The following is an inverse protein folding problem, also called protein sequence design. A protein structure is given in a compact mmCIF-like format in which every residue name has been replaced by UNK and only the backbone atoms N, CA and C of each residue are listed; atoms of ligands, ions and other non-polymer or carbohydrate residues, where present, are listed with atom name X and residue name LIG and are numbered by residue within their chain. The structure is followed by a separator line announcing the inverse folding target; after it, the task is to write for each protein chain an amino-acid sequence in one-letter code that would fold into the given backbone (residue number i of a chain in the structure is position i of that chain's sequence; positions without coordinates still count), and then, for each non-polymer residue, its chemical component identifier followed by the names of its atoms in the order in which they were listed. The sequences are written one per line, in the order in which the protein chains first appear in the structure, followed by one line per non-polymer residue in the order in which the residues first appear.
data_IF_670336643150
#
_entry.id   IF_670336643150
#
_cell.length_a   1.000
_cell.length_b   1.000
_cell.length_c   1.000
_cell.angle_alpha   90.00
_cell.angle_beta   90.00
_cell.angle_gamma   90.00
#
_symmetry.space_group_name_H-M   'P 1'
#
loop_
_entity.id
_entity.type
_entity.pdbx_description
1 polymer ?
#
# COMPACT_ATOMS: atom_id res chain seq x y z
N UNK A 1 -14.96 24.51 -72.23
CA UNK A 1 -13.42 23.94 -71.84
C UNK A 1 -13.00 24.70 -70.88
N UNK A 2 -13.63 25.91 -70.65
CA UNK A 2 -13.08 27.26 -69.43
C UNK A 2 -14.75 26.48 -68.19
N UNK A 3 -15.76 26.16 -68.37
CA UNK A 3 -16.62 25.31 -66.95
C UNK A 3 -15.87 24.52 -66.45
N UNK A 4 -15.65 23.08 -67.08
CA UNK A 4 -14.91 22.13 -66.43
C UNK A 4 -13.84 21.93 -65.28
N UNK A 5 -12.97 23.29 -66.24
CA UNK A 5 -11.23 23.92 -65.41
C UNK A 5 -12.09 24.75 -64.05
N UNK A 6 -13.36 25.40 -63.83
CA UNK A 6 -13.52 26.00 -62.73
C UNK A 6 -13.86 24.83 -61.80
N UNK A 7 -14.45 24.19 -62.25
CA UNK A 7 -15.36 22.92 -61.42
C UNK A 7 -14.42 22.07 -60.76
N UNK A 8 -13.03 21.81 -61.36
CA UNK A 8 -12.47 21.08 -60.68
C UNK A 8 -11.37 22.15 -59.66
N UNK A 9 -11.34 22.91 -60.14
CA UNK A 9 -10.39 24.07 -58.97
C UNK A 9 -11.39 23.99 -57.47
N UNK A 10 -12.79 24.33 -57.62
CA UNK A 10 -13.09 24.74 -56.95
C UNK A 10 -13.50 23.04 -56.13
N UNK A 11 -13.62 22.08 -56.72
CA UNK A 11 -13.64 20.86 -56.31
C UNK A 11 -11.87 20.24 -55.27
N UNK A 12 -11.19 20.92 -55.88
CA UNK A 12 -9.90 20.77 -55.14
C UNK A 12 -9.68 21.60 -54.04
N UNK A 13 -10.19 23.01 -53.92
CA UNK A 13 -10.50 23.90 -52.86
C UNK A 13 -11.29 23.56 -51.63
N UNK A 14 -12.25 22.64 -52.18
CA UNK A 14 -12.98 21.70 -51.10
C UNK A 14 -12.54 20.55 -50.42
N UNK A 15 -11.40 20.06 -50.83
CA UNK A 15 -10.89 18.80 -50.10
C UNK A 15 -9.60 19.44 -49.80
N UNK A 16 -9.04 21.13 -50.29
CA UNK A 16 -8.09 21.82 -49.02
C UNK A 16 -9.17 22.05 -47.56
N UNK A 17 -10.02 22.57 -47.94
CA UNK A 17 -10.71 22.68 -46.42
C UNK A 17 -11.08 21.12 -45.51
N UNK A 18 -11.58 20.04 -46.13
CA UNK A 18 -11.81 19.18 -45.28
C UNK A 18 -10.53 18.52 -44.82
N UNK A 19 -9.25 18.85 -44.89
CA UNK A 19 -8.25 18.37 -43.88
C UNK A 19 -7.93 19.77 -42.75
N UNK A 20 -8.75 20.35 -42.32
CA UNK A 20 -8.53 20.70 -41.41
C UNK A 20 -8.89 19.78 -40.13
N UNK A 21 -8.10 18.68 -39.95
CA UNK A 21 -8.02 18.16 -38.79
C UNK A 21 -7.71 18.94 -37.70
N UNK A 22 -8.80 19.69 -37.10
CA UNK A 22 -8.76 20.01 -35.64
C UNK A 22 -7.35 18.85 -34.85
N UNK A 23 -6.29 19.41 -34.80
CA UNK A 23 -5.84 18.67 -33.84
C UNK A 23 -6.52 19.01 -32.68
N UNK A 24 -7.17 18.16 -31.48
CA UNK A 24 -7.27 18.63 -30.30
C UNK A 24 -5.77 18.33 -29.54
N UNK A 25 -5.38 20.29 -29.78
CA UNK A 25 -4.10 19.52 -28.52
C UNK A 25 -4.55 19.14 -27.12
N UNK A 26 -4.28 18.24 -26.71
CA UNK A 26 -4.77 17.09 -25.38
C UNK A 26 -3.54 18.36 -24.51
N UNK A 27 -4.52 19.54 -24.23
CA UNK A 27 -3.81 20.62 -23.21
C UNK A 27 -3.21 19.62 -21.94
N UNK A 28 -2.05 19.23 -21.82
CA UNK A 28 -0.99 18.72 -21.00
C UNK A 28 -1.40 19.46 -19.87
N UNK A 29 -1.47 18.77 -18.68
CA UNK A 29 -2.58 19.08 -17.44
C UNK A 29 -1.08 20.03 -17.22
N UNK A 30 -1.73 21.24 -16.40
CA UNK A 30 -0.23 22.18 -15.77
C UNK A 30 0.25 21.59 -14.68
N UNK A 31 1.43 21.30 -13.74
CA UNK A 31 1.59 21.10 -12.23
C UNK A 31 0.92 20.61 -11.81
N UNK A 32 -0.35 21.85 -11.51
CA UNK A 32 -1.07 21.92 -10.61
C UNK A 32 -2.21 20.39 -10.32
N UNK A 33 -2.67 20.90 -11.86
CA UNK A 33 -3.90 20.15 -12.15
C UNK A 33 -3.08 18.72 -12.35
N UNK A 34 -2.29 18.08 -12.43
CA UNK A 34 -0.96 16.77 -12.52
C UNK A 34 -1.22 16.38 -10.95
N UNK A 35 -0.76 17.47 -9.94
CA UNK A 35 -1.22 16.39 -9.03
C UNK A 35 -2.13 16.51 -7.96
N UNK A 36 -3.26 17.61 -8.54
CA UNK A 36 -4.99 17.42 -7.96
C UNK A 36 -5.08 15.70 -8.34
N UNK A 37 -4.75 15.49 -9.53
CA UNK A 37 -5.02 14.40 -10.24
C UNK A 37 -4.41 13.05 -9.74
N UNK A 38 -3.14 13.27 -10.03
CA UNK A 38 -2.31 12.06 -8.84
C UNK A 38 -3.00 12.01 -7.21
N UNK A 39 -2.86 12.80 -6.46
CA UNK A 39 -3.72 12.74 -5.07
C UNK A 39 -4.78 12.21 -5.26
N UNK A 40 -5.75 12.59 -6.24
CA UNK A 40 -7.30 11.95 -6.22
C UNK A 40 -7.17 10.22 -5.97
N UNK A 41 -6.09 10.23 -7.58
CA UNK A 41 -6.02 8.73 -7.70
C UNK A 41 -5.35 7.99 -6.64
N UNK A 42 -4.20 8.42 -6.04
CA UNK A 42 -3.49 8.07 -5.02
C UNK A 42 -4.58 7.72 -3.41
N UNK A 43 -5.48 8.58 -3.60
CA UNK A 43 -6.90 8.70 -2.82
C UNK A 43 -7.77 7.28 -2.74
N UNK A 44 -8.01 7.48 -3.94
CA UNK A 44 -8.70 6.12 -4.42
C UNK A 44 -8.57 4.78 -3.99
N UNK A 45 -7.02 4.62 -4.50
CA UNK A 45 -6.25 3.23 -4.15
C UNK A 45 -6.21 2.77 -2.75
N UNK A 46 -5.79 4.58 -1.87
CA UNK A 46 -6.31 3.89 -0.13
C UNK A 46 -7.27 3.85 0.26
N UNK A 47 -8.41 4.49 -0.48
CA UNK A 47 -9.73 3.85 0.01
C UNK A 47 -10.19 2.24 -0.65
N UNK A 48 -9.80 2.14 -1.35
CA UNK A 48 -9.54 0.37 -2.24
C UNK A 48 -9.31 -0.93 -0.92
N UNK A 49 -7.58 -0.13 -1.10
CA UNK A 49 -6.99 -1.37 0.09
C UNK A 49 -7.57 -1.28 1.72
N UNK A 50 -8.19 -0.18 1.64
CA UNK A 50 -8.87 -0.02 3.12
C UNK A 50 -10.17 -0.56 3.26
N UNK A 51 -10.80 -0.89 2.13
CA UNK A 51 -12.33 -1.64 2.16
C UNK A 51 -11.73 -3.23 1.60
N UNK A 52 -10.75 -3.60 0.99
CA UNK A 52 -10.16 -4.79 0.76
C UNK A 52 -9.69 -5.45 2.18
N UNK A 53 -9.24 -4.89 2.60
CA UNK A 53 -8.83 -4.96 4.23
C UNK A 53 -9.81 -5.50 4.85
N UNK A 54 -10.66 -4.50 5.18
CA UNK A 54 -12.29 -4.43 6.00
C UNK A 54 -13.10 -5.45 5.83
N UNK A 55 -13.10 -5.86 4.24
CA UNK A 55 -13.68 -6.99 4.17
C UNK A 55 -13.08 -8.84 4.23
N UNK A 56 -12.14 -8.54 4.48
CA UNK A 56 -10.91 -9.59 4.42
C UNK A 56 -11.14 -9.95 6.28
N UNK A 57 -11.34 -9.02 7.07
CA UNK A 57 -11.39 -8.34 8.31
C UNK A 57 -12.88 -9.36 9.25
N UNK A 58 -13.58 -8.83 8.21
CA UNK A 58 -14.96 -9.85 8.16
C UNK A 58 -15.01 -10.97 8.02
N UNK A 59 -14.61 -11.52 6.87
CA UNK A 59 -14.48 -13.02 6.65
C UNK A 59 -13.97 -13.56 7.30
N UNK A 60 -12.66 -13.08 8.17
CA UNK A 60 -11.90 -14.22 9.22
C UNK A 60 -12.66 -13.94 10.35
N UNK A 61 -13.88 -12.80 10.88
CA UNK A 61 -14.33 -13.05 11.76
C UNK A 61 -13.24 -12.58 13.07
N UNK A 62 -12.09 -11.88 12.28
CA UNK A 62 -11.23 -10.82 13.58
C UNK A 62 -11.87 -9.33 14.22
N UNK A 63 -11.08 -9.89 15.27
CA UNK A 63 -11.76 -8.72 16.20
C UNK A 63 -10.73 -7.75 16.28
N UNK A 64 -10.76 -6.96 15.06
CA UNK A 64 -8.90 -5.72 15.35
C UNK A 64 -9.37 -4.38 15.17
N UNK A 65 -8.59 -3.54 15.49
CA UNK A 65 -8.91 -1.88 15.30
C UNK A 65 -7.73 -1.66 14.20
N UNK A 66 -8.58 -1.21 13.55
CA UNK A 66 -7.97 -0.01 13.16
C UNK A 66 -7.08 1.49 13.60
N UNK A 67 -6.01 2.22 13.30
CA UNK A 67 -5.32 2.78 13.53
C UNK A 67 -5.71 4.20 12.94
N UNK A 68 -5.15 5.35 13.57
CA UNK A 68 -5.49 6.54 12.53
C UNK A 68 -4.57 6.89 11.38
N UNK A 69 -3.08 5.83 11.73
CA UNK A 69 -2.37 5.32 10.06
C UNK A 69 -3.02 4.75 9.47
N UNK A 70 -4.00 3.53 9.30
CA UNK A 70 -4.40 3.02 8.82
C UNK A 70 -4.03 1.51 8.91
N UNK A 71 -2.96 0.95 10.06
CA UNK A 71 -3.14 -0.03 10.89
C UNK A 71 -4.01 -0.73 11.37
N UNK A 72 -4.15 -1.96 10.72
CA UNK A 72 -4.84 -3.04 11.52
C UNK A 72 -4.09 -3.97 12.49
N UNK A 73 -4.98 -3.67 13.55
CA UNK A 73 -4.24 -4.68 14.73
C UNK A 73 -5.28 -5.39 16.07
N UNK A 74 -4.45 -6.28 16.56
CA UNK A 74 -5.67 -7.44 17.11
C UNK A 74 -4.20 -8.07 18.29
N UNK A 75 -4.54 -7.70 19.78
CA UNK A 75 -3.91 -8.59 20.58
C UNK A 75 -4.69 -10.03 20.70
N UNK A 76 -4.24 -11.10 20.71
CA UNK A 76 -5.12 -11.81 20.91
C UNK A 76 -5.10 -12.78 21.70
N UNK A 77 -3.47 -12.70 21.96
CA UNK A 77 -3.27 -13.27 23.71
C UNK A 77 -2.05 -12.05 24.27
N UNK A 78 -3.07 -12.05 25.67
CA UNK A 78 -2.15 -10.86 26.27
C UNK A 78 -1.20 -11.49 27.14
N UNK A 79 0.17 -10.82 27.18
CA UNK A 79 0.97 -11.40 27.76
C UNK A 79 1.42 -10.24 29.27
N UNK A 80 2.06 -10.90 30.30
CA UNK A 80 2.00 -9.74 31.69
C UNK A 80 3.04 -9.16 31.47
N UNK A 81 3.87 -9.16 30.76
CA UNK A 81 5.50 -8.52 31.08
C UNK A 81 5.67 -6.78 30.49
N UNK A 82 6.79 -5.98 30.88
CA UNK A 82 6.41 -4.69 30.26
C UNK A 82 6.07 -4.67 29.15
N UNK A 83 5.56 -2.99 29.24
CA UNK A 83 5.33 -2.52 27.46
C UNK A 83 5.95 -1.81 26.76
N UNK A 84 6.68 -2.42 25.41
CA UNK A 84 7.20 -1.50 24.81
C UNK A 84 7.24 0.10 24.76
N UNK A 85 8.95 0.24 24.86
CA UNK A 85 9.16 1.81 24.92
C UNK A 85 9.61 1.80 23.51
N UNK A 86 10.12 3.08 23.01
CA UNK A 86 11.05 3.43 22.05
C UNK A 86 12.67 3.60 22.33
N UNK A 87 13.51 2.78 21.83
CA UNK A 87 14.70 2.25 22.51
C UNK A 87 15.00 1.23 22.52
N UNK A 88 13.85 0.77 23.00
CA UNK A 88 14.09 -1.00 23.24
C UNK A 88 14.67 -1.95 22.39
N UNK A 89 15.49 -2.61 22.45
CA UNK A 89 15.29 -3.47 21.50
C UNK A 89 14.47 -4.91 21.53
N UNK A 90 13.55 -5.03 20.62
CA UNK A 90 11.91 -6.43 20.39
C UNK A 90 13.05 -7.27 19.98
N UNK A 91 12.93 -8.33 21.08
CA UNK A 91 12.81 -9.98 20.45
C UNK A 91 11.63 -10.41 20.05
N UNK A 92 11.18 -10.76 18.99
CA UNK A 92 10.09 -11.25 18.05
C UNK A 92 9.91 -12.35 17.59
N UNK A 93 9.00 -13.20 17.86
CA UNK A 93 8.66 -14.60 16.41
C UNK A 93 7.60 -13.59 15.76
N UNK A 94 7.62 -14.05 14.24
CA UNK A 94 6.48 -13.87 13.42
C UNK A 94 6.83 -14.23 12.22
N UNK A 95 5.34 -14.42 11.50
CA UNK A 95 5.24 -14.60 10.16
C UNK A 95 4.65 -13.74 9.44
N UNK A 96 4.70 -13.71 8.13
CA UNK A 96 4.27 -12.91 7.18
C UNK A 96 3.28 -13.66 6.10
N UNK A 97 2.18 -13.20 5.69
CA UNK A 97 1.28 -14.10 4.68
C UNK A 97 1.19 -12.74 4.03
N UNK A 98 0.98 -12.82 2.63
CA UNK A 98 -0.33 -11.92 2.32
C UNK A 98 -1.61 -12.28 1.97
N UNK A 99 -2.06 -11.12 1.69
CA UNK A 99 -3.73 -11.23 1.84
C UNK A 99 -4.34 -12.23 0.90
N UNK A 100 -3.68 -12.85 0.29
CA UNK A 100 -3.69 -14.17 -0.41
C UNK A 100 -3.92 -15.55 0.43
N UNK A 101 -3.51 -15.05 1.55
CA UNK A 101 -2.98 -16.17 2.44
C UNK A 101 -1.64 -16.78 2.63
N UNK A 102 -1.24 -16.83 1.54
CA UNK A 102 0.43 -17.20 1.03
C UNK A 102 1.20 -16.90 1.90
N UNK A 103 1.90 -17.99 2.71
CA UNK A 103 2.84 -16.93 3.89
C UNK A 103 4.03 -17.13 3.18
N UNK A 104 4.61 -16.10 3.11
CA UNK A 104 6.00 -15.52 2.81
C UNK A 104 6.90 -15.64 3.35
N UNK A 105 7.37 -15.39 4.68
CA UNK A 105 8.24 -14.80 5.48
C UNK A 105 7.75 -15.59 6.70
N UNK A 106 8.84 -16.30 7.57
CA UNK A 106 9.19 -16.21 9.19
C UNK A 106 10.33 -16.02 9.88
N UNK A 107 10.72 -15.95 10.93
CA UNK A 107 11.52 -16.10 12.05
C UNK A 107 11.70 -17.93 12.28
N UNK A 108 12.96 -17.81 12.18
CA UNK A 108 13.56 -19.16 12.48
C UNK A 108 13.04 -19.46 13.89
N UNK A 109 12.95 -21.00 14.43
CA UNK A 109 12.02 -20.65 15.76
C UNK A 109 12.88 -20.98 16.64
N UNK A 110 14.75 -21.33 16.88
CA UNK A 110 15.47 -20.88 17.19
C UNK A 110 16.38 -19.36 17.28
N UNK A 111 15.54 -18.85 16.34
CA UNK A 111 16.58 -17.79 15.72
C UNK A 111 15.63 -16.73 15.75
N UNK A 112 15.16 -15.79 16.72
CA UNK A 112 14.04 -14.83 16.67
C UNK A 112 14.45 -13.30 16.25
N UNK A 113 13.84 -12.62 15.60
CA UNK A 113 13.99 -11.33 15.26
C UNK A 113 14.25 -10.33 16.19
N UNK A 114 15.96 -9.07 16.21
CA UNK A 114 15.81 -8.54 16.83
C UNK A 114 16.05 -6.85 16.03
N UNK A 115 15.16 -6.48 16.61
CA UNK A 115 15.68 -5.11 15.68
C UNK A 115 14.92 -3.54 17.12
N UNK A 116 15.84 -2.62 17.34
CA UNK A 116 15.54 -1.12 17.73
C UNK A 116 14.38 -0.49 17.29
N UNK A 117 13.39 -0.49 18.43
CA UNK A 117 12.26 0.11 18.15
C UNK A 117 12.14 1.88 17.87
N UNK A 118 11.62 2.35 16.75
CA UNK A 118 11.98 3.60 16.44
C UNK A 118 13.36 4.06 15.96
N UNK A 119 14.11 3.18 15.20
CA UNK A 119 14.97 3.27 15.01
C UNK A 119 14.75 2.66 13.23
N UNK A 120 13.73 2.16 13.00
CA UNK A 120 14.04 1.38 11.37
C UNK A 120 14.25 0.45 11.44
N UNK A 121 14.86 -0.04 10.32
CA UNK A 121 15.16 -1.82 9.98
C UNK A 121 14.12 -2.29 9.95
N UNK A 122 12.68 -2.09 9.92
CA UNK A 122 11.68 -2.87 9.65
C UNK A 122 10.65 -1.55 9.14
N UNK A 123 9.50 -2.90 8.81
CA UNK A 123 8.33 -1.80 8.33
C UNK A 123 7.83 -0.67 9.25
N UNK A 124 7.10 0.40 8.49
CA UNK A 124 6.63 1.02 9.46
C UNK A 124 5.66 0.94 10.56
N UNK A 125 4.44 0.14 9.57
CA UNK A 125 3.72 -0.57 10.30
C UNK A 125 3.67 -1.81 11.66
N UNK A 126 4.92 -2.17 11.37
CA UNK A 126 5.65 -3.30 12.14
C UNK A 126 6.09 -2.49 13.90
N UNK A 127 6.58 -1.56 13.34
CA UNK A 127 6.98 -0.70 14.88
C UNK A 127 5.99 0.07 15.80
N UNK A 128 5.05 0.70 14.82
CA UNK A 128 3.76 1.11 14.88
C UNK A 128 2.80 0.08 16.26
N UNK A 129 2.87 -1.13 15.69
CA UNK A 129 2.15 -2.04 16.14
C UNK A 129 2.94 -2.90 17.33
N UNK A 130 3.97 -3.25 16.99
CA UNK A 130 5.09 -2.95 18.53
C UNK A 130 4.68 -2.09 19.65
N UNK A 131 4.90 -1.12 19.40
CA UNK A 131 4.85 0.06 20.49
C UNK A 131 3.76 -0.29 21.31
N UNK A 132 2.29 -0.89 20.63
CA UNK A 132 1.24 -1.34 21.56
C UNK A 132 1.05 -2.43 21.89
N UNK A 133 2.19 -3.66 22.57
CA UNK A 133 2.59 -5.03 23.16
C UNK A 133 3.13 -4.54 24.09
N UNK A 134 2.86 -5.53 25.03
CA UNK A 134 3.70 -6.18 26.24
C UNK A 134 4.80 -7.49 26.08
N UNK A 135 5.46 -7.60 26.73
CA UNK A 135 6.41 -9.09 26.63
C UNK A 135 5.13 -10.26 26.57
N UNK A 136 5.55 -11.18 25.86
CA UNK A 136 4.68 -12.18 25.95
C UNK A 136 3.06 -12.20 25.44
N UNK A 137 2.99 -10.81 24.33
CA UNK A 137 1.90 -10.43 23.99
C UNK A 137 1.85 -11.52 22.43
N UNK A 138 0.95 -11.87 22.25
CA UNK A 138 0.46 -12.47 20.72
C UNK A 138 -0.09 -11.44 20.02
N UNK A 139 0.29 -11.13 18.57
CA UNK A 139 -0.61 -9.83 17.85
C UNK A 139 -1.07 -10.55 16.45
N UNK A 140 -1.85 -10.41 15.92
CA UNK A 140 -1.98 -10.04 14.41
C UNK A 140 -2.25 -8.53 13.75
N UNK A 141 -1.11 -8.11 13.02
CA UNK A 141 -1.10 -6.60 12.05
C UNK A 141 -1.54 -7.01 10.88
N UNK A 142 -2.34 -6.18 10.12
CA UNK A 142 -2.99 -6.02 8.42
C UNK A 142 -2.18 -4.84 8.37
N UNK A 143 -0.94 -4.29 7.21
CA UNK A 143 -0.10 -3.59 7.00
C UNK A 143 -0.56 -3.70 5.54
N UNK A 144 -1.39 -2.06 5.90
CA UNK A 144 -1.54 -1.97 3.89
C UNK A 144 -0.36 -1.37 3.64
N UNK A 145 -0.35 -1.18 2.10
CA UNK A 145 0.92 -1.42 1.54
C UNK A 145 1.86 -0.18 1.50
N UNK A 146 1.48 1.19 2.13
CA UNK A 146 2.13 2.24 2.58
C UNK A 146 2.37 1.97 3.89
N UNK A 147 2.24 1.17 4.98
CA UNK A 147 2.59 0.83 6.13
C UNK A 147 4.02 -0.28 5.90
N UNK A 148 4.02 -0.66 5.03
CA UNK A 148 4.32 -2.08 4.12
C UNK A 148 6.12 -1.80 3.86
N UNK A 149 5.70 -2.39 2.53
CA UNK A 149 6.98 -2.40 1.71
C UNK A 149 6.56 -1.34 0.32
N UNK A 150 5.26 -1.04 0.54
CA UNK A 150 4.67 0.60 -0.50
C UNK A 150 4.87 0.24 -1.51
N UNK A 151 5.19 1.23 -3.04
CA UNK A 151 4.87 0.74 -4.29
C UNK A 151 5.66 -0.35 -5.07
N UNK A 152 7.08 -0.50 -4.40
CA UNK A 152 7.99 -1.51 -5.23
C UNK A 152 7.56 -2.96 -4.86
N UNK A 153 6.91 -2.94 -3.56
CA UNK A 153 7.17 -4.17 -3.31
C UNK A 153 8.78 -4.76 -2.27
N UNK A 154 9.05 -5.61 -1.81
CA UNK A 154 10.31 -6.11 -1.48
C UNK A 154 11.52 -6.06 -2.70
N UNK A 155 11.13 -6.65 -3.31
CA UNK A 155 11.59 -7.27 -4.78
C UNK A 155 11.95 -8.53 -5.13
N UNK A 156 11.36 -9.39 -4.07
CA UNK A 156 11.22 -10.93 -4.24
C UNK A 156 10.34 -11.64 -3.93
N UNK A 157 9.54 -11.54 -2.84
CA UNK A 157 7.99 -12.01 -2.47
C UNK A 157 7.22 -11.19 -2.14
N UNK A 158 7.44 -9.96 -2.08
CA UNK A 158 6.20 -9.02 -1.70
C UNK A 158 5.80 -8.36 -2.62
N UNK A 159 4.85 -8.09 -3.47
CA UNK A 159 4.59 -7.79 -4.75
C UNK A 159 3.95 -6.49 -4.60
N UNK A 160 4.04 -5.60 -5.62
CA UNK A 160 4.32 -4.37 -5.43
C UNK A 160 2.65 -4.02 -4.65
N UNK A 161 2.38 -3.04 -3.98
CA UNK A 161 1.58 -2.31 -3.28
C UNK A 161 1.03 -3.78 -2.59
N UNK A 162 1.53 -4.88 -2.21
CA UNK A 162 0.81 -5.44 -1.13
C UNK A 162 0.60 -5.13 0.33
N UNK A 163 -0.68 -5.77 0.32
CA UNK A 163 -1.49 -5.86 1.86
C UNK A 163 -0.36 -6.90 2.38
N UNK A 164 0.44 -6.96 3.68
CA UNK A 164 0.78 -7.90 4.05
C UNK A 164 0.09 -8.15 5.71
N UNK A 165 -0.09 -9.46 6.03
CA UNK A 165 -0.73 -10.13 7.40
C UNK A 165 0.93 -10.31 8.02
N UNK A 166 0.82 -9.95 9.44
CA UNK A 166 2.04 -10.69 10.44
C UNK A 166 1.17 -10.71 11.48
N UNK A 167 1.85 -11.73 12.11
CA UNK A 167 1.67 -12.58 13.46
C UNK A 167 2.74 -12.39 13.83
N UNK A 168 2.57 -11.94 15.17
CA UNK A 168 3.67 -11.31 15.72
C UNK A 168 3.44 -12.26 17.08
N UNK A 169 4.98 -12.85 17.69
CA UNK A 169 4.80 -12.50 19.40
C UNK A 169 6.08 -11.54 19.76
N UNK A 170 5.76 -11.40 20.95
CA UNK A 170 6.79 -10.45 21.50
C UNK A 170 7.44 -11.19 22.39
N UNK A 171 8.71 -11.80 22.32
CA UNK A 171 9.44 -12.36 23.06
C UNK A 171 10.26 -12.27 24.44
N UNK A 172 10.63 -11.16 24.39
CA UNK A 172 11.43 -10.59 25.02
C UNK A 172 11.70 -8.41 24.74
N UNK A 173 12.14 -7.90 25.62
CA UNK A 173 12.93 -6.23 25.58
C UNK A 173 14.19 -6.22 26.25
N UNK A 174 15.55 -6.06 25.62
CA UNK A 174 16.47 -5.66 25.67
C UNK A 174 16.62 -4.11 26.36
#
# INVERSE_FOLDING_TARGET
MAVTRISILILLLLFLVACRHERQTEQQPNDKQLREYLEAANQLLIDGERQEIKDMVERHGWNMVESPTGLWFQIYEKGAGRKVNRGDIAIIHYSISLATGDKIYASNPNEPKQFQVGRGGVETGLEEGILMMRIGDKARFILPSHLAHGVPGDGVRIPTRATIIYNVELVDLL
#
